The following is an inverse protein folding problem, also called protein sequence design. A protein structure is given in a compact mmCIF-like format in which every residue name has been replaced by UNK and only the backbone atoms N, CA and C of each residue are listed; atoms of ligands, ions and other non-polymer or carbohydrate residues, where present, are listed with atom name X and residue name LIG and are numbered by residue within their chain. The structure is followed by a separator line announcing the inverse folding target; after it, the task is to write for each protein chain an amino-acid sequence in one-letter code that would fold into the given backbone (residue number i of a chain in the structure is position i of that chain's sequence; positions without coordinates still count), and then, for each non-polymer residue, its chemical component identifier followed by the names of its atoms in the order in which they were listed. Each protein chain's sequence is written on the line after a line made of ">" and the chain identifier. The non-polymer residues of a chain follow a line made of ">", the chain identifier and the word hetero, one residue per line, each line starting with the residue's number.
data_IF_890861472214
#
_entry.id   IF_890861472214
#
_cell.length_a   1.000
_cell.length_b   1.000
_cell.length_c   1.000
_cell.angle_alpha   90.00
_cell.angle_beta   90.00
_cell.angle_gamma   90.00
#
_symmetry.space_group_name_H-M   'P 1'
#
loop_
_entity.id
_entity.type
_entity.pdbx_description
1 polymer ?
#
# COMPACT_ATOMS: atom_id res chain seq x y z
N UNK A 1 -21.11 20.50 16.39
CA UNK A 1 -20.53 18.83 16.70
C UNK A 1 -20.69 17.74 15.35
N UNK A 2 -19.39 17.95 14.06
CA UNK A 2 -19.23 18.22 12.98
C UNK A 2 -19.34 16.64 13.10
N UNK A 3 -20.00 15.51 12.82
CA UNK A 3 -19.30 14.43 12.86
C UNK A 3 -18.90 13.36 11.54
N UNK A 4 -18.51 12.41 12.58
CA UNK A 4 -17.54 11.45 10.77
C UNK A 4 -17.95 11.11 10.35
N UNK A 5 -19.52 11.02 9.78
CA UNK A 5 -20.63 10.79 9.44
C UNK A 5 -20.54 11.53 7.78
N UNK A 6 -20.41 12.64 7.94
CA UNK A 6 -20.86 13.40 6.86
C UNK A 6 -19.10 14.15 6.55
N UNK A 7 -18.14 13.54 6.76
CA UNK A 7 -16.74 13.07 6.17
C UNK A 7 -16.81 11.73 5.08
N UNK A 8 -18.33 11.19 5.27
CA UNK A 8 -18.13 9.75 4.72
C UNK A 8 -18.88 9.49 3.88
N UNK A 9 -19.48 10.15 3.23
CA UNK A 9 -20.54 10.64 2.42
C UNK A 9 -19.67 11.72 0.67
N UNK A 10 -18.68 12.60 1.22
CA UNK A 10 -18.66 13.34 0.00
C UNK A 10 -17.18 13.08 -0.53
N UNK A 11 -16.37 11.63 0.03
CA UNK A 11 -15.16 11.99 -0.84
C UNK A 11 -14.85 10.29 -1.18
N UNK A 12 -14.46 10.18 -2.63
CA UNK A 12 -13.90 8.29 -2.91
C UNK A 12 -13.34 8.23 -1.98
N UNK A 13 -13.69 7.41 -1.01
CA UNK A 13 -12.83 7.00 -0.28
C UNK A 13 -11.62 6.00 -1.05
N UNK A 14 -10.33 6.16 -0.18
CA UNK A 14 -9.49 5.16 -0.34
C UNK A 14 -9.73 3.87 -0.13
N UNK A 15 -10.03 2.47 -1.00
CA UNK A 15 -10.56 1.34 -0.25
C UNK A 15 -9.95 0.85 1.28
N UNK A 16 -8.92 1.34 1.63
CA UNK A 16 -8.79 1.31 2.73
C UNK A 16 -9.10 2.06 3.73
N UNK A 17 -9.54 2.77 3.89
CA UNK A 17 -10.42 3.99 4.62
C UNK A 17 -11.90 3.24 4.47
N UNK A 18 -12.31 3.02 3.76
CA UNK A 18 -13.29 2.06 4.07
C UNK A 18 -13.52 0.73 4.52
N UNK A 19 -12.65 0.14 4.55
CA UNK A 19 -12.19 -0.96 5.40
C UNK A 19 -11.75 -0.69 7.22
N UNK A 20 -11.54 0.32 7.06
CA UNK A 20 -11.26 1.61 8.47
C UNK A 20 -12.60 1.21 8.66
N UNK A 21 -13.45 2.22 8.12
CA UNK A 21 -14.75 2.80 8.59
C UNK A 21 -15.44 1.14 9.00
N UNK A 22 -15.29 0.65 8.13
CA UNK A 22 -16.28 -0.83 8.51
C UNK A 22 -16.07 -1.51 9.89
N UNK A 23 -14.75 -1.99 9.92
CA UNK A 23 -13.70 -2.06 11.35
C UNK A 23 -14.25 -1.09 12.69
N UNK A 24 -14.89 -0.22 12.35
CA UNK A 24 -14.69 0.96 13.35
C UNK A 24 -15.85 1.16 14.02
N UNK A 25 -16.87 0.90 12.76
CA UNK A 25 -18.35 0.57 13.45
C UNK A 25 -18.39 -0.66 13.59
N UNK A 26 -18.01 -1.87 13.16
CA UNK A 26 -18.34 -3.21 13.47
C UNK A 26 -18.22 -3.13 15.51
N UNK A 27 -16.54 -2.48 15.72
CA UNK A 27 -16.17 -2.79 16.67
C UNK A 27 -16.92 -1.60 17.97
N UNK A 28 -17.54 -0.77 17.54
CA UNK A 28 -18.80 0.09 18.42
C UNK A 28 -20.51 -0.45 18.26
N UNK A 29 -20.23 -1.96 17.45
CA UNK A 29 -21.43 -2.88 17.53
C UNK A 29 -22.76 -2.53 16.81
N UNK A 30 -22.42 -2.09 15.88
CA UNK A 30 -23.49 -2.30 14.96
C UNK A 30 -23.53 -3.07 13.92
N UNK A 31 -24.82 -3.22 13.31
CA UNK A 31 -25.12 -4.71 12.47
C UNK A 31 -23.85 -4.38 11.40
N UNK A 32 -23.94 -5.47 10.57
CA UNK A 32 -23.93 -5.09 9.29
C UNK A 32 -24.36 -4.52 8.02
N UNK A 33 -25.70 -4.58 8.20
CA UNK A 33 -27.01 -3.96 7.82
C UNK A 33 -26.66 -2.54 7.95
N UNK A 34 -26.82 -1.67 9.11
CA UNK A 34 -26.53 -0.53 9.86
C UNK A 34 -24.59 0.23 9.11
N UNK A 35 -23.77 -0.60 8.96
CA UNK A 35 -22.90 -0.40 8.39
C UNK A 35 -22.73 -0.27 7.03
N UNK A 36 -23.45 -0.94 6.33
CA UNK A 36 -23.48 -1.04 4.92
C UNK A 36 -24.02 0.26 4.54
N UNK A 37 -25.58 0.23 5.09
CA UNK A 37 -26.29 1.80 5.07
C UNK A 37 -25.68 2.90 5.22
N UNK A 38 -24.25 2.73 6.57
CA UNK A 38 -23.54 3.91 6.10
C UNK A 38 -22.67 4.30 5.43
N UNK A 39 -21.77 3.43 4.95
CA UNK A 39 -20.39 3.42 3.75
C UNK A 39 -21.35 3.08 2.36
N UNK A 40 -22.48 2.92 2.30
CA UNK A 40 -22.79 2.39 1.28
C UNK A 40 -22.36 1.70 0.24
N UNK A 41 -22.46 0.54 0.75
CA UNK A 41 -22.24 -0.73 0.18
C UNK A 41 -22.70 -1.61 0.97
N UNK A 42 -22.79 -3.25 0.03
CA UNK A 42 -23.56 -4.26 0.59
C UNK A 42 -23.10 -4.75 1.42
N UNK A 43 -23.97 -5.56 2.01
CA UNK A 43 -24.06 -5.89 3.60
C UNK A 43 -23.22 -7.49 3.16
N UNK A 44 -22.97 -7.97 2.04
CA UNK A 44 -22.21 -9.22 1.85
C UNK A 44 -20.61 -8.59 1.84
N UNK A 45 -20.41 -7.62 1.34
CA UNK A 45 -18.89 -7.05 1.21
C UNK A 45 -18.76 -6.58 2.60
N UNK A 46 -19.42 -6.09 3.77
CA UNK A 46 -19.18 -5.84 5.13
C UNK A 46 -19.18 -6.75 5.99
N UNK A 47 -19.76 -7.91 5.69
CA UNK A 47 -20.06 -9.07 6.40
C UNK A 47 -18.42 -9.54 6.06
N UNK A 48 -18.15 -10.12 4.77
CA UNK A 48 -16.94 -9.93 4.65
C UNK A 48 -15.54 -9.80 4.62
N UNK A 49 -15.67 -8.42 5.03
CA UNK A 49 -14.91 -7.45 5.57
C UNK A 49 -14.52 -7.57 6.79
N UNK A 50 -15.72 -7.50 7.69
CA UNK A 50 -15.74 -8.36 9.28
C UNK A 50 -15.36 -9.16 9.81
N UNK A 51 -15.78 -10.42 8.69
CA UNK A 51 -15.01 -11.65 8.92
C UNK A 51 -13.18 -11.47 8.88
N UNK A 52 -12.57 -10.83 7.64
CA UNK A 52 -11.60 -11.18 7.24
C UNK A 52 -11.05 -10.32 8.84
N UNK A 53 -11.01 -9.28 9.36
CA UNK A 53 -10.63 -8.25 10.34
C UNK A 53 -10.29 -9.73 11.52
N UNK A 54 -11.78 -10.27 12.19
CA UNK A 54 -11.82 -10.77 13.67
C UNK A 54 -10.97 -11.87 12.92
N UNK A 55 -10.75 -12.22 11.61
CA UNK A 55 -9.73 -13.52 11.54
C UNK A 55 -8.04 -12.89 11.34
N UNK A 56 -7.93 -11.59 11.73
CA UNK A 56 -6.75 -10.97 11.47
C UNK A 56 -6.14 -11.29 9.89
N UNK A 57 -6.98 -11.13 9.12
CA UNK A 57 -6.29 -11.53 7.22
C UNK A 57 -6.10 -10.03 6.90
N UNK A 58 -5.21 -9.68 6.96
CA UNK A 58 -4.62 -8.74 6.93
C UNK A 58 -4.17 -8.96 5.07
N UNK A 59 -3.61 -9.67 4.65
CA UNK A 59 -2.79 -9.95 3.26
C UNK A 59 -4.28 -10.11 2.65
N UNK A 60 -5.45 -11.03 2.95
CA UNK A 60 -6.44 -11.72 2.05
C UNK A 60 -7.51 -9.98 1.83
N UNK A 61 -7.12 -9.07 2.83
CA UNK A 61 -7.86 -7.75 2.90
C UNK A 61 -7.34 -6.22 1.99
N UNK A 62 -6.20 -6.78 1.81
CA UNK A 62 -5.05 -5.84 1.08
C UNK A 62 -5.10 -6.87 -0.44
N UNK A 63 -5.28 -7.45 -0.30
CA UNK A 63 -5.73 -8.09 -1.85
C UNK A 63 -6.91 -8.25 -2.40
N UNK A 64 -8.34 -7.90 -1.90
CA UNK A 64 -9.40 -7.67 -2.21
C UNK A 64 -9.38 -6.12 -2.43
N UNK A 65 -9.13 -5.13 -1.48
CA UNK A 65 -9.01 -3.51 -1.57
C UNK A 65 -8.32 -3.61 -2.94
N UNK A 66 -7.13 -4.16 -3.56
CA UNK A 66 -6.48 -4.00 -4.87
C UNK A 66 -7.04 -4.61 -6.09
N UNK A 67 -8.48 -5.43 -5.53
CA UNK A 67 -9.00 -5.67 -6.87
C UNK A 67 -8.56 -6.83 -7.39
N UNK A 68 -7.65 -7.81 -6.90
CA UNK A 68 -7.06 -8.77 -6.57
C UNK A 68 -7.89 -10.24 -7.14
N UNK A 69 -8.78 -10.05 -5.94
CA UNK A 69 -9.23 -11.07 -5.35
C UNK A 69 -10.66 -10.56 -4.91
N UNK A 70 -11.65 -11.43 -4.98
CA UNK A 70 -13.03 -10.92 -5.34
C UNK A 70 -13.21 -10.92 -3.41
N UNK A 71 -14.22 -10.38 -2.63
CA UNK A 71 -14.26 -10.57 -1.40
C UNK A 71 -15.16 -12.21 -0.99
N UNK A 72 -15.88 -12.96 -1.73
CA UNK A 72 -15.95 -13.56 -1.29
C UNK A 72 -15.30 -14.88 -1.59
N UNK A 73 -14.42 -14.88 -2.31
CA UNK A 73 -13.40 -15.96 -2.15
C UNK A 73 -12.44 -15.45 -1.46
N UNK A 74 -12.10 -14.50 -0.76
CA UNK A 74 -11.22 -14.13 0.36
C UNK A 74 -11.96 -14.63 1.70
N UNK A 75 -13.24 -15.22 1.41
CA UNK A 75 -13.80 -15.12 2.73
C UNK A 75 -13.65 -16.63 2.43
N UNK A 76 -13.77 -17.18 1.72
CA UNK A 76 -14.26 -18.99 1.49
C UNK A 76 -12.62 -19.44 1.91
N UNK A 77 -11.20 -18.36 1.75
CA UNK A 77 -10.01 -18.66 1.94
C UNK A 77 -9.84 -18.77 3.46
N UNK A 78 -10.45 -18.18 3.96
CA UNK A 78 -10.38 -17.13 5.66
C UNK A 78 -11.21 -18.19 6.48
N UNK A 79 -12.25 -19.18 5.70
CA UNK A 79 -12.92 -19.91 6.24
C UNK A 79 -11.73 -21.53 6.25
N UNK A 80 -11.95 -21.99 4.80
CA UNK A 80 -11.14 -23.17 4.65
C UNK A 80 -9.90 -23.50 5.43
N UNK A 81 -9.59 -24.86 5.50
CA UNK A 81 -8.67 -25.53 6.24
C UNK A 81 -7.52 -25.27 5.05
N UNK A 82 -6.26 -25.44 5.06
CA UNK A 82 -5.31 -25.45 4.19
C UNK A 82 -5.36 -26.49 3.01
N UNK A 83 -6.28 -27.70 3.06
CA UNK A 83 -6.12 -28.08 1.79
C UNK A 83 -7.52 -28.41 1.04
N UNK A 84 -8.18 -27.09 1.56
CA UNK A 84 -9.57 -27.38 1.49
C UNK A 84 -9.21 -25.65 -0.05
N UNK A 85 -8.88 -25.32 0.70
CA UNK A 85 -8.02 -23.36 -0.42
C UNK A 85 -7.83 -23.88 -1.75
N UNK A 86 -7.38 -25.28 -2.14
CA UNK A 86 -6.52 -25.37 -3.60
C UNK A 86 -7.92 -26.22 -4.31
N UNK A 87 -8.58 -27.06 -3.80
CA UNK A 87 -10.12 -27.11 -4.28
C UNK A 87 -11.19 -25.92 -4.07
N UNK A 88 -11.28 -25.04 -3.47
CA UNK A 88 -12.21 -24.36 -3.98
C UNK A 88 -11.40 -23.33 -4.69
N UNK A 89 -10.42 -23.01 -5.20
CA UNK A 89 -10.06 -22.32 -6.16
C UNK A 89 -10.40 -23.14 -7.74
N UNK A 90 -9.97 -24.50 -7.79
CA UNK A 90 -9.76 -25.07 -8.60
C UNK A 90 -11.47 -25.39 -9.21
N UNK A 91 -12.59 -25.12 -7.86
CA UNK A 91 -13.64 -25.29 -8.44
C UNK A 91 -14.30 -23.90 -9.01
N UNK A 92 -13.88 -22.71 -8.37
CA UNK A 92 -14.19 -21.21 -8.66
C UNK A 92 -13.57 -20.52 -10.38
N UNK A 93 -12.39 -21.43 -10.46
CA UNK A 93 -11.95 -21.26 -11.89
C UNK A 93 -12.47 -22.51 -13.08
N UNK A 94 -12.86 -23.83 -12.47
CA UNK A 94 -14.35 -24.55 -13.46
C UNK A 94 -15.48 -23.23 -13.35
N UNK A 95 -15.78 -22.72 -12.44
CA UNK A 95 -17.30 -22.60 -12.54
C UNK A 95 -17.10 -20.71 -12.75
N UNK A 96 -15.85 -20.58 -13.85
CA UNK A 96 -15.44 -19.19 -14.57
C UNK A 96 -15.63 -18.14 -13.12
N UNK A 97 -15.92 -18.36 -12.13
CA UNK A 97 -16.28 -17.15 -11.27
C UNK A 97 -14.78 -16.18 -11.43
N UNK A 98 -13.78 -16.57 -11.41
CA UNK A 98 -12.32 -16.44 -11.51
C UNK A 98 -11.31 -16.44 -12.71
N UNK A 99 -10.99 -15.86 -13.55
CA UNK A 99 -9.75 -15.89 -14.39
C UNK A 99 -8.61 -16.93 -14.35
N UNK A 100 -8.15 -16.85 -15.06
CA UNK A 100 -6.72 -17.99 -14.90
C UNK A 100 -5.20 -17.39 -14.00
N UNK A 101 -5.51 -16.09 -14.89
CA UNK A 101 -4.72 -14.60 -14.23
C UNK A 101 -4.64 -14.67 -12.95
N UNK A 102 -5.92 -14.44 -12.12
CA UNK A 102 -5.89 -13.97 -10.91
C UNK A 102 -5.92 -15.47 -9.99
N UNK A 103 -6.67 -16.36 -10.37
CA UNK A 103 -5.98 -17.90 -10.06
C UNK A 103 -4.74 -17.77 -9.23
N UNK A 104 -3.83 -17.84 -10.07
CA UNK A 104 -2.05 -17.91 -10.46
C UNK A 104 -1.72 -16.20 -9.15
N UNK A 105 -2.60 -15.32 -9.08
CA UNK A 105 -2.10 -14.27 -8.15
C UNK A 105 -2.47 -14.55 -6.79
N UNK A 106 -3.88 -14.90 -6.51
CA UNK A 106 -4.41 -15.71 -5.58
C UNK A 106 -3.26 -16.72 -4.61
N UNK A 107 -3.12 -18.07 -5.73
CA UNK A 107 -2.19 -18.44 -5.21
C UNK A 107 -0.64 -17.89 -4.18
N UNK A 108 -0.25 -16.71 -5.26
CA UNK A 108 1.16 -16.41 -4.57
C UNK A 108 0.40 -15.44 -2.98
N UNK A 109 -0.65 -15.09 -3.03
CA UNK A 109 -0.80 -14.56 -1.31
C UNK A 109 -1.29 -15.51 -0.75
N UNK A 110 -1.76 -16.75 -1.02
CA UNK A 110 -2.10 -18.01 -0.12
C UNK A 110 -0.71 -18.39 -0.01
N UNK A 111 0.01 -18.54 -0.87
CA UNK A 111 1.90 -19.14 -0.17
C UNK A 111 2.32 -18.07 0.42
N UNK A 112 2.14 -17.05 0.40
CA UNK A 112 2.81 -15.66 1.10
C UNK A 112 2.01 -15.82 2.45
N UNK A 113 0.75 -15.94 2.65
CA UNK A 113 0.07 -16.12 3.89
C UNK A 113 0.44 -17.18 4.62
N UNK A 114 0.50 -18.43 3.83
CA UNK A 114 1.28 -19.97 4.79
C UNK A 114 2.24 -19.87 4.96
N UNK A 115 3.78 -19.06 4.80
CA UNK A 115 4.68 -19.38 4.83
C UNK A 115 5.07 -18.26 5.77
N UNK A 116 4.62 -16.77 6.25
CA UNK A 116 5.20 -16.11 6.51
C UNK A 116 3.87 -15.23 7.21
N UNK A 117 2.52 -16.05 7.56
CA UNK A 117 1.34 -16.15 8.34
C UNK A 117 -0.06 -14.86 7.65
N UNK A 118 -0.61 -14.71 8.45
CA UNK A 118 -2.08 -13.41 7.98
C UNK A 118 -1.99 -12.18 7.69
N UNK A 119 -0.49 -11.89 8.37
CA UNK A 119 -0.09 -10.11 8.93
C UNK A 119 0.60 -9.77 7.54
N UNK A 120 0.59 -8.55 7.27
CA UNK A 120 1.52 -7.78 6.51
C UNK A 120 3.28 -7.91 6.64
N UNK A 121 3.99 -7.94 6.45
CA UNK A 121 5.13 -7.95 7.03
C UNK A 121 5.36 -6.59 7.70
N UNK A 122 6.44 -6.36 8.76
CA UNK A 122 6.83 -5.42 9.20
C UNK A 122 8.41 -5.83 8.77
N UNK A 123 8.75 -4.86 7.68
CA UNK A 123 10.36 -4.79 7.78
C UNK A 123 11.04 -4.37 8.91
N UNK A 124 11.18 -5.06 10.32
CA UNK A 124 11.65 -4.70 11.26
C UNK A 124 11.39 -5.19 13.01
N UNK A 125 10.99 -6.26 12.77
CA UNK A 125 9.96 -6.93 13.92
C UNK A 125 11.07 -7.73 14.35
N UNK A 126 11.93 -7.72 15.61
CA UNK A 126 12.95 -8.61 16.60
C UNK A 126 12.08 -9.76 16.74
N UNK A 127 13.40 -11.21 16.84
CA UNK A 127 12.43 -12.60 17.13
C UNK A 127 12.26 -12.67 17.99
N UNK A 128 11.23 -12.95 18.84
CA UNK A 128 11.18 -13.23 20.15
C UNK A 128 9.94 -12.37 21.59
N UNK A 129 8.68 -11.54 20.44
CA UNK A 129 8.19 -11.12 21.07
C UNK A 129 6.86 -12.09 20.87
N UNK A 130 6.16 -12.56 21.74
CA UNK A 130 4.58 -12.91 21.69
C UNK A 130 3.96 -12.01 21.05
N UNK A 131 3.45 -12.27 19.97
CA UNK A 131 2.35 -11.32 19.16
C UNK A 131 1.22 -11.22 20.27
N UNK A 132 0.67 -10.44 20.87
CA UNK A 132 -0.61 -10.21 21.37
C UNK A 132 -1.17 -10.00 19.83
N UNK A 133 -2.90 -10.82 19.88
CA UNK A 133 -3.33 -10.77 19.02
C UNK A 133 -3.97 -9.29 18.56
N UNK A 134 -3.87 -9.59 16.79
CA UNK A 134 -3.54 -8.18 16.22
C UNK A 134 -4.99 -7.77 16.28
N UNK A 135 -5.28 -6.47 16.78
CA UNK A 135 -6.47 -5.63 16.87
C UNK A 135 -6.71 -4.97 15.91
N UNK A 136 -7.39 -4.41 15.08
CA UNK A 136 -7.82 -3.33 13.72
C UNK A 136 -7.02 -2.50 14.21
N UNK A 137 -6.68 -1.88 15.50
CA UNK A 137 -5.48 -0.65 15.46
C UNK A 137 -4.07 -1.03 15.28
N UNK A 138 -3.59 -2.89 15.70
CA UNK A 138 -2.23 -3.02 15.32
C UNK A 138 -2.05 -2.85 13.50
N UNK A 139 -3.21 -3.18 12.92
CA UNK A 139 -3.20 -2.47 11.75
C UNK A 139 -2.94 -1.10 10.81
N UNK A 140 -3.60 -0.33 11.76
CA UNK A 140 -4.05 1.27 11.72
C UNK A 140 -2.60 1.52 11.76
N UNK A 141 -1.96 1.41 13.30
CA UNK A 141 -0.10 1.93 13.29
C UNK A 141 0.43 1.59 11.83
N UNK A 142 0.33 0.04 11.99
CA UNK A 142 1.51 -0.15 11.01
C UNK A 142 1.23 0.54 9.17
N UNK A 143 0.13 0.56 9.13
CA UNK A 143 -0.15 1.63 7.73
C UNK A 143 0.04 2.63 7.75
N UNK A 144 -0.38 3.62 8.56
CA UNK A 144 0.12 5.06 9.23
C UNK A 144 1.34 5.24 8.86
N UNK A 145 2.21 4.66 9.94
CA UNK A 145 3.89 4.33 9.95
C UNK A 145 4.66 4.77 8.43
N UNK A 146 3.93 3.44 7.72
CA UNK A 146 4.19 3.42 5.91
C UNK A 146 3.65 4.51 4.99
N UNK A 147 2.43 4.96 5.17
CA UNK A 147 2.00 6.10 4.74
C UNK A 147 2.86 7.15 5.04
N UNK A 148 3.26 7.87 6.22
CA UNK A 148 4.32 8.58 6.54
C UNK A 148 5.46 8.48 6.40
N UNK A 149 6.28 7.41 6.14
CA UNK A 149 7.73 6.70 5.51
C UNK A 149 7.54 7.07 4.08
N UNK A 150 6.21 6.80 3.21
CA UNK A 150 5.84 7.08 1.78
C UNK A 150 5.72 9.06 1.40
N UNK A 151 5.21 9.34 2.31
CA UNK A 151 5.22 10.63 2.51
C UNK A 151 6.40 11.75 2.79
N UNK A 152 7.56 11.06 3.61
CA UNK A 152 8.69 11.41 3.88
C UNK A 152 9.58 11.33 3.09
N UNK A 153 9.52 10.04 2.33
CA UNK A 153 10.15 9.96 1.02
C UNK A 153 9.83 10.80 -0.25
N UNK A 154 8.69 10.63 -0.75
CA UNK A 154 8.24 11.94 -1.95
C UNK A 154 8.63 13.15 -1.15
N UNK A 155 8.99 13.94 -0.09
CA UNK A 155 9.16 15.24 -0.04
C UNK A 155 10.70 15.82 0.12
N UNK A 156 11.61 14.07 0.62
CA UNK A 156 13.06 14.05 0.48
C UNK A 156 13.40 14.08 -1.55
N UNK A 157 12.58 13.12 -1.67
CA UNK A 157 12.57 13.15 -3.34
C UNK A 157 12.11 14.57 -3.97
N UNK A 158 11.27 15.28 -3.80
CA UNK A 158 11.48 16.70 -4.46
C UNK A 158 12.46 17.90 -4.16
N UNK A 159 12.70 17.44 -2.54
CA UNK A 159 13.96 18.65 -2.13
C UNK A 159 15.61 17.94 -2.73
N UNK A 160 15.28 17.29 -3.27
CA UNK A 160 16.44 16.32 -3.65
C UNK A 160 16.84 17.17 -5.03
N UNK A 161 15.49 16.77 -5.79
CA UNK A 161 15.28 17.08 -7.37
C UNK A 161 15.32 18.89 -7.66
N UNK A 162 14.93 20.00 -6.45
CA UNK A 162 15.34 21.15 -6.72
C UNK A 162 16.13 21.86 -6.64
N UNK A 163 17.07 20.81 -5.42
CA UNK A 163 18.39 21.37 -4.97
C UNK A 163 19.78 21.29 -6.16
N UNK A 164 19.23 19.80 -6.93
CA UNK A 164 20.26 19.38 -8.20
C UNK A 164 19.53 20.19 -9.27
N UNK A 165 18.54 20.74 -9.84
CA UNK A 165 17.47 21.48 -10.55
C UNK A 165 18.88 22.92 -10.58
N UNK A 166 18.61 23.47 -9.24
CA UNK A 166 20.08 24.38 -9.06
C UNK A 166 20.85 24.41 -9.12
N UNK A 167 21.37 23.46 -8.85
CA UNK A 167 22.85 23.49 -8.98
C UNK A 167 23.36 23.06 -10.36
N UNK A 168 22.65 22.12 -11.31
CA UNK A 168 23.05 21.80 -12.67
C UNK A 168 22.56 23.34 -13.38
N UNK A 169 21.57 23.84 -13.77
CA UNK A 169 21.62 25.26 -13.57
C UNK A 169 22.19 26.54 -13.39
N UNK A 170 23.31 26.39 -12.26
CA UNK A 170 24.54 27.49 -11.71
C UNK A 170 25.32 26.53 -12.72
N UNK A 171 25.89 25.81 -12.64
CA UNK A 171 26.89 25.09 -13.13
C UNK A 171 26.98 25.29 -14.83
N UNK A 172 25.29 25.07 -15.78
CA UNK A 172 25.84 25.23 -16.90
C UNK A 172 25.62 26.95 -17.16
N UNK A 173 25.23 27.81 -16.32
CA UNK A 173 25.81 29.12 -15.96
C UNK A 173 27.12 29.17 -15.82
N UNK A 174 27.40 28.91 -15.33
CA UNK A 174 29.09 29.12 -14.64
C UNK A 174 30.28 28.60 -16.31
N UNK A 175 29.80 27.41 -16.64
CA UNK A 175 30.53 27.07 -17.73
C UNK A 175 30.22 27.49 -19.16
N UNK A 176 29.15 28.47 -19.33
CA UNK A 176 29.26 29.20 -20.47
C UNK A 176 29.90 30.61 -20.76
N UNK A 177 30.65 30.72 -19.40
CA UNK A 177 31.45 31.84 -19.09
C UNK A 177 33.13 31.21 -19.90
N UNK A 178 33.35 31.31 -20.73
CA UNK A 178 35.03 31.41 -21.69
C UNK A 178 35.64 31.82 -20.25
N UNK A 179 35.79 32.88 -19.77
CA UNK A 179 37.08 33.21 -18.78
C UNK A 179 37.30 31.95 -17.86
N UNK A 180 35.86 31.51 -16.80
CA UNK A 180 35.47 31.25 -15.99
C UNK A 180 36.06 29.57 -16.82
N UNK A 181 35.87 29.16 -17.44
CA UNK A 181 35.94 27.84 -18.21
C UNK A 181 37.78 27.66 -18.38
N UNK A 182 38.47 29.13 -18.75
CA UNK A 182 39.97 28.74 -18.82
C UNK A 182 40.65 28.78 -17.83
N UNK A 183 40.34 29.69 -16.63
CA UNK A 183 40.29 29.68 -15.30
C UNK A 183 40.84 28.25 -14.49
N UNK A 184 39.35 27.47 -14.25
CA UNK A 184 39.30 26.16 -14.47
C UNK A 184 40.27 25.25 -15.03
N UNK A 185 40.63 25.31 -16.10
CA UNK A 185 41.54 24.55 -16.78
C UNK A 185 43.29 24.91 -16.40
N UNK A 186 43.30 26.26 -16.08
CA UNK A 186 44.72 26.80 -15.61
C UNK A 186 44.87 26.33 -13.98
N UNK A 187 43.62 26.01 -13.36
CA UNK A 187 43.87 25.69 -11.87
C UNK A 187 44.08 24.08 -11.69
N UNK A 188 43.86 23.49 -13.12
CA UNK A 188 43.29 22.09 -13.11
C UNK A 188 41.94 21.41 -12.55
N UNK A 189 41.06 22.18 -12.23
CA UNK A 189 39.83 21.55 -11.90
C UNK A 189 38.89 21.63 -12.97
N UNK A 190 39.50 21.35 -13.93
CA UNK A 190 38.76 20.96 -15.32
C UNK A 190 37.31 19.37 -15.22
N UNK A 191 37.88 18.76 -14.02
CA UNK A 191 36.40 17.82 -13.96
C UNK A 191 34.93 17.99 -13.12
N UNK A 192 34.27 17.04 -13.97
CA UNK A 192 32.70 17.51 -13.29
C UNK A 192 32.22 15.52 -12.70
N UNK A 193 31.66 15.87 -11.82
CA UNK A 193 30.48 14.42 -11.08
C UNK A 193 29.78 14.02 -12.78
N UNK A 194 29.91 13.06 -13.12
CA UNK A 194 28.89 12.32 -14.29
C UNK A 194 27.56 12.18 -14.18
N UNK A 195 27.09 12.46 -12.84
CA UNK A 195 25.32 13.07 -12.40
C UNK A 195 25.26 14.58 -12.79
N UNK A 196 26.00 14.99 -12.36
CA UNK A 196 25.92 16.26 -13.18
C UNK A 196 26.09 16.88 -14.68
N UNK A 197 27.21 16.22 -14.93
CA UNK A 197 27.42 16.14 -16.87
C UNK A 197 26.62 15.95 -17.46
N UNK A 198 25.77 14.74 -17.18
CA UNK A 198 24.64 14.06 -17.90
C UNK A 198 23.28 15.17 -17.82
N UNK A 199 23.46 16.13 -17.08
CA UNK A 199 22.14 17.08 -16.93
C UNK A 199 22.82 18.36 -17.22
N UNK A 200 23.96 18.77 -17.23
CA UNK A 200 23.63 20.06 -17.96
C UNK A 200 24.51 20.18 -19.39
N UNK A 201 24.78 19.38 -19.28
CA UNK A 201 24.82 18.71 -21.49
C UNK A 201 23.34 18.84 -22.31
N UNK A 202 23.55 20.01 -23.11
CA UNK A 202 22.08 19.83 -23.71
C UNK A 202 21.84 18.77 -24.97
N UNK A 203 20.10 18.70 -24.55
CA UNK A 203 19.75 17.13 -25.41
C UNK A 203 19.56 17.48 -26.85
#
# INVERSE_FOLDING_TARGET
>A
MMSLVENLARRQHSPLELVHAIGALHARGYSYAEIAAKVDFSVEYVSAICLLLDNGEEKLIAAVERGVIPHTIAMEIARAKDGEVQRALAEAYEEKTIPGNQVLAIRKIIDQRNTSGKQLHKRGSRPGRVQKPVTSEGLIRAYQRETERQKLLIKRASLARSRLLFVANAMRRLLSDEHFATLLRAEGLSTLPRALAERIEPA
#
